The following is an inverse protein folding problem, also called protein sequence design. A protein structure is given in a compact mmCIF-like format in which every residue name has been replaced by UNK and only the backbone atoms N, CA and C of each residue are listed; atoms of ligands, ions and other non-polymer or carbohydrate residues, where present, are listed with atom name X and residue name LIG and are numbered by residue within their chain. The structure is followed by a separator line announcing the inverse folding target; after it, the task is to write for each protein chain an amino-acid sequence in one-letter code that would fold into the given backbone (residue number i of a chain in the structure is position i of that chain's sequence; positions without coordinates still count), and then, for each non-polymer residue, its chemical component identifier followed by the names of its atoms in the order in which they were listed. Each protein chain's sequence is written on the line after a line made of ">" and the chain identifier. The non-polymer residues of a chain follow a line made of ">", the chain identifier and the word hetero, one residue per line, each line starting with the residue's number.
data_IF_666722077754
#
_entry.id   IF_666722077754
#
_cell.length_a   1.000
_cell.length_b   1.000
_cell.length_c   1.000
_cell.angle_alpha   90.00
_cell.angle_beta   90.00
_cell.angle_gamma   90.00
#
_symmetry.space_group_name_H-M   'P 1'
#
loop_
_entity.id
_entity.type
_entity.pdbx_description
1 polymer ?
#
# COMPACT_ATOMS: atom_id res chain seq x y z
N UNK A 1 -36.12 -35.17 4.50
CA UNK A 1 -36.15 -33.47 3.69
C UNK A 1 -37.31 -33.38 4.62
N UNK A 2 -36.33 -31.62 4.90
CA UNK A 2 -37.46 -30.60 5.63
C UNK A 2 -38.13 -29.89 5.14
N UNK A 3 -39.14 -29.06 5.40
CA UNK A 3 -40.52 -28.49 4.92
C UNK A 3 -39.41 -27.51 3.51
N UNK A 4 -38.20 -27.16 4.22
CA UNK A 4 -37.59 -25.76 3.75
C UNK A 4 -37.25 -26.77 2.66
N UNK A 5 -36.31 -27.80 2.17
CA UNK A 5 -35.70 -28.18 1.33
C UNK A 5 -36.14 -28.57 0.11
N UNK A 6 -37.75 -29.21 0.25
CA UNK A 6 -38.77 -29.07 -0.70
C UNK A 6 -38.84 -27.90 -1.54
N UNK A 7 -39.24 -26.79 -0.65
CA UNK A 7 -39.35 -25.37 -0.89
C UNK A 7 -38.27 -25.03 -2.06
N UNK A 8 -37.33 -25.19 -1.55
CA UNK A 8 -36.35 -24.86 -2.14
C UNK A 8 -35.69 -25.60 -3.43
N UNK A 9 -35.69 -27.00 -3.54
CA UNK A 9 -36.29 -27.64 -4.66
C UNK A 9 -37.25 -26.99 -5.70
N UNK A 10 -38.59 -26.59 -5.01
CA UNK A 10 -39.36 -26.17 -6.33
C UNK A 10 -39.42 -25.47 -6.95
N UNK A 11 -38.51 -23.97 -6.01
CA UNK A 11 -37.98 -22.99 -6.68
C UNK A 11 -37.17 -23.26 -7.23
N UNK A 12 -36.33 -23.98 -7.93
CA UNK A 12 -34.92 -24.65 -8.13
C UNK A 12 -35.56 -24.60 -9.38
N UNK A 13 -36.51 -25.41 -9.88
CA UNK A 13 -37.07 -26.19 -10.86
C UNK A 13 -38.54 -25.17 -11.80
N UNK A 14 -38.28 -24.51 -10.93
CA UNK A 14 -39.12 -23.10 -11.48
C UNK A 14 -38.68 -21.89 -11.79
N UNK A 15 -37.63 -21.63 -11.74
CA UNK A 15 -36.42 -21.13 -11.97
C UNK A 15 -35.57 -21.11 -13.68
N UNK A 16 -35.85 -22.81 -13.69
CA UNK A 16 -35.01 -23.30 -14.41
C UNK A 16 -36.16 -23.60 -15.61
N UNK A 17 -37.01 -23.09 -15.45
CA UNK A 17 -38.20 -23.71 -16.56
C UNK A 17 -38.34 -22.05 -17.32
N UNK A 18 -37.89 -21.53 -18.23
CA UNK A 18 -38.87 -20.45 -18.50
C UNK A 18 -40.14 -19.66 -18.90
N UNK A 19 -41.07 -21.07 -18.87
CA UNK A 19 -42.37 -20.90 -18.95
C UNK A 19 -43.08 -20.93 -17.42
N UNK A 20 -42.79 -21.88 -16.75
CA UNK A 20 -43.28 -22.08 -15.22
C UNK A 20 -42.69 -20.75 -14.38
N UNK A 21 -41.58 -20.26 -14.54
CA UNK A 21 -41.49 -19.00 -13.79
C UNK A 21 -42.22 -17.57 -14.13
N UNK A 22 -42.12 -17.41 -12.73
CA UNK A 22 -43.09 -16.00 -12.31
C UNK A 22 -42.15 -14.59 -13.25
N UNK A 23 -42.32 -14.76 -14.54
CA UNK A 23 -42.00 -13.34 -15.64
C UNK A 23 -41.66 -12.02 -14.97
N UNK A 24 -42.79 -11.47 -13.91
CA UNK A 24 -42.26 -10.26 -13.44
C UNK A 24 -41.65 -10.13 -11.89
N UNK A 25 -41.50 -11.56 -11.15
CA UNK A 25 -40.76 -11.63 -10.36
C UNK A 25 -39.31 -11.80 -10.85
N UNK A 26 -39.07 -12.41 -12.09
CA UNK A 26 -37.62 -12.51 -12.72
C UNK A 26 -36.95 -11.84 -12.94
N UNK A 27 -38.19 -10.57 -13.88
CA UNK A 27 -37.80 -9.39 -14.29
C UNK A 27 -36.74 -8.68 -13.18
N UNK A 28 -37.46 -8.66 -12.02
CA UNK A 28 -37.01 -7.29 -10.55
C UNK A 28 -35.80 -7.75 -10.40
N UNK A 29 -35.39 -9.64 -10.35
CA UNK A 29 -34.19 -10.13 -9.91
C UNK A 29 -33.14 -9.68 -10.89
N UNK A 30 -33.46 -9.87 -12.20
CA UNK A 30 -32.69 -9.88 -12.86
C UNK A 30 -32.19 -7.83 -13.34
N UNK A 31 -32.96 -6.89 -13.09
CA UNK A 31 -32.57 -6.08 -12.96
C UNK A 31 -31.69 -5.21 -11.98
N UNK A 32 -31.77 -6.42 -10.40
CA UNK A 32 -31.21 -5.89 -9.08
C UNK A 32 -29.74 -6.83 -9.16
N UNK A 33 -29.47 -7.56 -10.39
CA UNK A 33 -28.23 -8.46 -10.89
C UNK A 33 -27.40 -8.05 -11.59
N UNK A 34 -27.87 -6.50 -12.15
CA UNK A 34 -27.09 -6.02 -13.07
C UNK A 34 -26.95 -7.09 -14.70
N UNK A 35 -28.19 -8.01 -14.75
CA UNK A 35 -28.20 -9.04 -16.01
C UNK A 35 -27.44 -9.98 -16.03
N UNK A 36 -27.18 -10.57 -14.72
CA UNK A 36 -26.18 -11.39 -14.04
C UNK A 36 -27.25 -12.54 -14.04
N UNK A 37 -27.20 -13.72 -14.78
CA UNK A 37 -28.04 -14.35 -14.85
C UNK A 37 -27.89 -15.54 -13.64
N UNK A 38 -26.85 -15.88 -13.13
CA UNK A 38 -26.48 -16.56 -11.98
C UNK A 38 -27.09 -16.13 -10.57
N UNK A 39 -26.52 -14.75 -10.89
CA UNK A 39 -26.89 -13.78 -9.38
C UNK A 39 -28.68 -13.59 -9.39
N UNK A 40 -29.35 -13.86 -10.70
CA UNK A 40 -30.55 -13.57 -10.64
C UNK A 40 -31.63 -14.71 -10.42
N UNK A 41 -30.89 -16.05 -10.71
CA UNK A 41 -31.50 -16.85 -10.40
C UNK A 41 -31.56 -17.24 -8.45
N UNK A 42 -30.35 -17.09 -7.81
CA UNK A 42 -30.12 -17.01 -6.55
C UNK A 42 -30.78 -16.30 -6.11
N UNK A 43 -31.47 -15.19 -6.23
CA UNK A 43 -32.12 -13.88 -5.88
C UNK A 43 -33.55 -14.39 -6.31
N UNK A 44 -34.09 -14.79 -6.93
CA UNK A 44 -35.01 -15.89 -7.57
C UNK A 44 -35.66 -16.47 -6.62
N UNK A 45 -34.91 -17.75 -6.21
CA UNK A 45 -34.99 -18.85 -5.39
C UNK A 45 -35.25 -18.44 -3.96
N UNK A 46 -34.51 -17.46 -3.56
CA UNK A 46 -34.47 -17.08 -2.71
C UNK A 46 -35.63 -16.17 -2.24
N UNK A 47 -36.18 -15.26 -2.80
CA UNK A 47 -37.25 -14.50 -3.13
C UNK A 47 -39.02 -15.59 -3.19
N UNK A 48 -38.92 -16.63 -4.29
CA UNK A 48 -39.54 -17.62 -4.25
C UNK A 48 -39.73 -18.20 -3.10
N UNK A 49 -38.61 -18.73 -2.46
CA UNK A 49 -38.72 -19.53 -1.11
C UNK A 49 -39.48 -18.96 0.01
N UNK A 50 -39.13 -17.41 0.18
CA UNK A 50 -39.44 -16.42 0.74
C UNK A 50 -41.16 -16.33 0.65
N UNK A 51 -41.70 -16.46 -0.31
CA UNK A 51 -43.24 -15.97 -0.80
C UNK A 51 -43.71 -17.29 -0.49
N UNK A 52 -43.14 -18.55 -0.40
CA UNK A 52 -43.55 -19.54 -0.25
C UNK A 52 -43.68 -20.49 1.52
N UNK A 53 -43.29 -19.19 2.33
CA UNK A 53 -42.99 -19.35 3.49
C UNK A 53 -41.64 -19.91 4.40
N UNK A 54 -41.15 -19.82 3.57
CA UNK A 54 -39.98 -21.04 3.90
C UNK A 54 -38.95 -19.55 4.57
N UNK A 55 -38.05 -20.23 5.85
CA UNK A 55 -37.06 -19.37 6.50
C UNK A 55 -35.75 -19.32 5.57
N UNK A 56 -35.67 -18.25 5.14
CA UNK A 56 -33.86 -17.62 4.28
C UNK A 56 -33.16 -17.77 5.68
N UNK A 57 -31.82 -18.70 5.10
CA UNK A 57 -30.93 -18.61 6.35
C UNK A 57 -30.51 -17.22 6.08
N UNK A 58 -30.09 -16.41 7.09
CA UNK A 58 -29.71 -15.01 6.82
C UNK A 58 -28.13 -15.12 7.06
N UNK A 59 -27.82 -15.36 5.65
CA UNK A 59 -26.36 -15.73 5.19
C UNK A 59 -25.58 -13.98 5.54
N UNK A 60 -24.85 -14.58 6.82
CA UNK A 60 -24.08 -12.67 6.84
C UNK A 60 -22.51 -12.92 6.09
N UNK A 61 -22.71 -12.09 5.08
CA UNK A 61 -21.92 -11.94 4.01
C UNK A 61 -20.48 -11.69 4.84
N UNK A 62 -19.93 -12.75 4.56
CA UNK A 62 -18.16 -13.34 5.25
C UNK A 62 -17.36 -12.52 4.25
N UNK A 63 -17.65 -11.08 4.39
CA UNK A 63 -16.46 -9.97 3.49
C UNK A 63 -15.04 -10.11 3.71
N UNK A 64 -14.06 -11.37 3.34
CA UNK A 64 -12.63 -11.48 3.19
C UNK A 64 -12.28 -10.19 2.91
N UNK A 65 -12.70 -9.40 2.24
CA UNK A 65 -12.12 -8.45 1.59
C UNK A 65 -11.68 -6.97 2.83
N UNK A 66 -12.71 -7.17 3.69
CA UNK A 66 -12.68 -5.73 4.24
C UNK A 66 -11.40 -6.00 5.22
N UNK A 67 -11.37 -7.23 5.50
CA UNK A 67 -10.61 -7.58 6.70
C UNK A 67 -8.89 -7.44 6.01
N UNK A 68 -8.55 -7.90 4.61
CA UNK A 68 -7.28 -7.54 4.06
C UNK A 68 -6.67 -6.25 3.83
N UNK A 69 -7.89 -5.70 3.54
CA UNK A 69 -7.87 -3.80 3.37
C UNK A 69 -7.42 -3.36 4.59
N UNK A 70 -7.88 -3.64 5.62
CA UNK A 70 -7.97 -3.14 6.98
C UNK A 70 -6.04 -3.60 7.62
N UNK A 71 -6.01 -4.42 7.33
CA UNK A 71 -4.64 -5.11 7.84
C UNK A 71 -3.46 -4.18 7.00
N UNK A 72 -3.61 -4.69 5.87
CA UNK A 72 -2.61 -4.10 4.49
C UNK A 72 -2.48 -2.67 5.20
N UNK A 73 -2.66 -1.87 5.04
CA UNK A 73 -3.24 -0.41 5.23
C UNK A 73 -2.29 -0.33 6.49
N UNK A 74 -3.11 -1.02 7.69
CA UNK A 74 -2.45 -1.29 8.99
C UNK A 74 -0.76 -0.82 8.54
N UNK A 75 -0.28 -2.25 8.33
CA UNK A 75 1.34 -2.91 7.83
C UNK A 75 1.88 -1.70 7.39
N UNK A 76 1.07 -1.31 6.00
CA UNK A 76 2.28 -0.09 5.33
C UNK A 76 2.14 1.08 6.25
N UNK A 77 1.23 1.76 7.23
CA UNK A 77 1.67 2.94 8.00
C UNK A 77 2.55 2.71 8.98
N UNK A 78 2.59 1.39 9.40
CA UNK A 78 3.54 0.91 10.70
C UNK A 78 4.84 1.23 9.75
N UNK A 79 5.04 0.81 8.35
CA UNK A 79 6.38 0.41 7.54
C UNK A 79 7.08 1.68 7.25
N UNK A 80 6.00 2.68 6.80
CA UNK A 80 6.63 4.16 6.83
C UNK A 80 7.10 5.06 8.03
N UNK A 81 6.48 4.68 8.76
CA UNK A 81 6.60 5.36 10.89
C UNK A 81 8.13 4.60 10.71
N UNK A 82 8.56 3.54 10.64
CA UNK A 82 9.73 2.75 11.04
C UNK A 82 10.69 3.42 9.87
N UNK A 83 10.55 3.42 8.60
CA UNK A 83 11.25 3.92 7.79
C UNK A 83 11.99 5.46 8.24
N UNK A 84 10.89 6.41 8.73
CA UNK A 84 11.06 7.58 9.41
C UNK A 84 12.02 7.58 10.67
N UNK A 85 11.90 6.86 11.56
CA UNK A 85 12.67 6.54 12.79
C UNK A 85 14.19 6.31 12.32
N UNK A 86 14.38 5.52 11.60
CA UNK A 86 15.67 5.33 10.84
C UNK A 86 16.16 6.38 10.16
N UNK A 87 15.28 6.82 9.50
CA UNK A 87 16.14 7.94 8.65
C UNK A 87 16.19 9.24 9.54
N UNK A 88 15.58 9.71 10.72
CA UNK A 88 16.06 10.69 11.14
C UNK A 88 16.94 10.17 12.07
N UNK A 89 17.66 8.90 12.02
CA UNK A 89 18.67 8.77 12.80
C UNK A 89 20.35 8.91 11.91
N UNK A 90 20.12 9.06 10.90
CA UNK A 90 21.20 9.13 9.71
C UNK A 90 21.12 11.11 9.36
N UNK A 91 21.96 11.41 10.94
CA UNK A 91 21.77 12.68 10.18
C UNK A 91 23.19 13.12 9.42
N UNK A 92 23.34 12.59 8.64
CA UNK A 92 24.69 13.32 8.11
C UNK A 92 25.05 14.84 8.60
N UNK A 93 26.00 15.30 9.27
CA UNK A 93 26.38 15.99 9.87
C UNK A 93 27.46 16.81 8.69
N UNK A 94 27.83 15.94 7.87
CA UNK A 94 28.35 16.76 6.31
C UNK A 94 29.41 16.75 6.32
N UNK A 95 30.19 15.79 7.48
CA UNK A 95 31.05 15.77 7.97
C UNK A 95 32.45 14.93 6.96
N UNK A 96 31.59 13.58 6.44
CA UNK A 96 32.07 12.96 5.19
C UNK A 96 32.68 14.23 3.37
N UNK A 97 31.82 15.07 3.67
CA UNK A 97 31.92 16.00 2.24
C UNK A 97 32.76 17.33 2.74
N UNK A 98 32.64 17.35 3.62
CA UNK A 98 33.95 18.34 4.65
C UNK A 98 35.55 17.66 4.83
N UNK A 99 35.92 16.59 5.04
CA UNK A 99 36.83 15.71 5.02
C UNK A 99 37.18 15.95 3.38
N UNK A 100 36.47 15.65 2.22
CA UNK A 100 36.76 14.93 0.86
C UNK A 100 37.20 16.77 0.42
N UNK A 101 36.51 17.53 0.81
CA UNK A 101 37.24 18.85 0.38
C UNK A 101 38.21 19.29 0.65
N UNK A 102 38.54 19.10 2.21
CA UNK A 102 39.94 19.03 2.33
C UNK A 102 40.84 18.16 2.20
N UNK A 103 40.80 16.58 1.76
CA UNK A 103 41.40 16.10 0.85
C UNK A 103 42.48 16.75 -0.30
N UNK A 104 40.86 17.27 -1.25
CA UNK A 104 40.62 17.70 -2.53
C UNK A 104 42.10 18.90 -2.19
N UNK A 105 41.55 19.91 -1.73
CA UNK A 105 42.69 21.18 -1.22
C UNK A 105 44.23 20.59 -1.07
N UNK A 106 44.63 20.00 -0.18
CA UNK A 106 45.67 19.15 -0.10
C UNK A 106 46.03 18.59 -1.22
N UNK A 107 45.37 17.75 -2.01
CA UNK A 107 45.60 17.00 -3.59
C UNK A 107 46.12 18.26 -4.30
N UNK A 108 45.05 19.24 -4.58
CA UNK A 108 45.52 20.16 -5.13
C UNK A 108 47.27 21.13 -4.76
N UNK A 109 47.33 21.43 -3.42
CA UNK A 109 48.52 22.01 -3.07
C UNK A 109 49.92 20.96 -3.43
N UNK A 110 49.92 19.82 -3.94
CA UNK A 110 50.99 19.07 -4.08
C UNK A 110 51.18 18.98 -5.83
N UNK A 111 50.60 20.16 -6.68
CA UNK A 111 50.55 19.69 -7.56
C UNK A 111 51.76 20.55 -8.25
N UNK A 112 52.96 20.02 -9.22
CA UNK A 112 54.27 20.11 -9.63
C UNK A 112 54.33 21.91 -10.32
N UNK A 113 52.87 22.26 -11.07
CA UNK A 113 52.73 22.59 -11.70
C UNK A 113 52.15 23.95 -11.57
N UNK A 114 52.21 24.39 -9.88
CA UNK A 114 51.57 25.58 -9.37
C UNK A 114 53.03 26.23 -8.84
N UNK A 115 53.01 27.43 -9.13
CA UNK A 115 53.51 28.81 -8.98
C UNK A 115 53.42 28.96 -7.28
N UNK A 116 54.83 28.95 -6.76
CA UNK A 116 55.49 29.09 -5.67
C UNK A 116 54.30 30.19 -4.69
N UNK A 117 53.89 31.21 -4.81
CA UNK A 117 53.09 32.27 -4.44
C UNK A 117 51.08 31.42 -4.54
N UNK A 118 50.89 30.70 -5.64
CA UNK A 118 50.03 29.95 -5.59
C UNK A 118 50.01 28.92 -4.47
N UNK A 119 50.53 28.08 -4.20
CA UNK A 119 50.32 27.23 -3.23
C UNK A 119 51.10 27.64 -1.78
N UNK A 120 51.21 28.86 -2.03
CA UNK A 120 51.10 29.55 -0.32
C UNK A 120 50.07 29.83 0.05
N UNK A 121 49.13 30.56 -0.84
CA UNK A 121 47.62 30.82 -1.01
C UNK A 121 46.38 29.52 -0.39
N UNK A 122 47.18 28.86 -1.34
CA UNK A 122 45.99 27.20 -1.24
C UNK A 122 46.34 26.68 -0.07
N UNK A 123 47.60 26.36 0.77
CA UNK A 123 48.11 26.46 2.12
C UNK A 123 46.94 27.11 2.81
N UNK A 124 47.25 28.36 2.56
CA UNK A 124 46.45 28.98 3.68
C UNK A 124 44.98 28.66 4.16
N UNK A 125 44.22 28.22 2.68
CA UNK A 125 42.83 28.26 2.55
C UNK A 125 42.69 26.74 3.26
N UNK A 126 43.40 25.84 2.88
CA UNK A 126 43.72 24.40 3.23
C UNK A 126 43.21 24.69 4.98
N UNK A 127 44.64 25.34 5.43
CA UNK A 127 44.63 25.75 7.21
C UNK A 127 43.40 25.56 7.62
N UNK A 128 42.81 27.18 7.16
CA UNK A 128 41.49 27.28 7.47
C UNK A 128 40.14 26.45 7.55
N UNK A 129 40.09 25.78 6.21
CA UNK A 129 38.72 24.50 6.10
C UNK A 129 39.30 23.57 7.19
N UNK A 130 40.42 23.10 7.37
CA UNK A 130 41.20 22.17 8.57
C UNK A 130 40.76 22.82 9.96
N UNK A 131 41.14 24.07 10.51
CA UNK A 131 40.49 24.48 11.68
C UNK A 131 39.05 24.54 11.62
N UNK A 132 38.33 25.12 11.12
CA UNK A 132 36.64 24.86 10.45
C UNK A 132 36.22 23.84 10.99
N UNK A 133 36.89 22.84 10.66
CA UNK A 133 36.63 21.37 10.40
C UNK A 133 37.08 21.00 11.93
N UNK A 134 37.64 21.39 12.50
CA UNK A 134 38.11 20.79 13.58
C UNK A 134 37.33 21.52 14.98
N UNK A 135 37.46 22.76 14.65
CA UNK A 135 36.10 23.20 15.36
C UNK A 135 34.45 22.92 15.63
N UNK A 136 34.09 22.31 14.14
CA UNK A 136 33.00 21.50 14.25
C UNK A 136 32.65 20.12 14.51
N UNK A 137 33.49 19.78 14.57
CA UNK A 137 33.68 18.22 14.61
C UNK A 137 34.50 17.29 15.81
N UNK A 138 35.62 18.47 16.18
CA UNK A 138 36.35 18.18 17.41
C UNK A 138 37.44 16.81 17.35
N UNK A 139 37.99 16.90 15.68
CA UNK A 139 38.82 16.02 15.13
C UNK A 139 39.96 16.65 13.82
N UNK A 140 41.00 15.81 13.73
CA UNK A 140 41.81 16.07 12.41
C UNK A 140 40.73 15.28 11.16
N UNK A 141 40.89 16.35 9.81
CA UNK A 141 39.96 15.61 8.91
C UNK A 141 40.52 14.24 8.29
#
# INVERSE_FOLDING_TARGET
>A
MGNSDALWLTAEREADDADARNQGLWAKCFAQADGDAAKTKALYMTERVRQLGGSIPNAKPKSKGVAWLKYGLSISLLLVAFFLIIASRFDDDGRSDKRAAIDICWKDHQNPTLDEATRRFIAQTCNELTEEYRSKFGGNP
#
